data_IF_601237768349
#
_entry.id   IF_601237768349
#
_cell.length_a   1.000
_cell.length_b   1.000
_cell.length_c   1.000
_cell.angle_alpha   90.00
_cell.angle_beta   90.00
_cell.angle_gamma   90.00
#
_symmetry.space_group_name_H-M   'P 1'
#
loop_
_entity.id
_entity.type
_entity.pdbx_description
1 polymer ?
#
# COMPACT_ATOMS: atom_id res chain seq x y z
N UNK A 1 -81.70 88.34 -47.12
CA UNK A 1 -80.66 87.74 -47.14
C UNK A 1 -79.82 88.26 -47.33
N UNK A 2 -78.38 87.99 -46.29
CA UNK A 2 -77.10 88.45 -46.18
C UNK A 2 -76.14 87.78 -46.39
N UNK A 3 -75.30 87.65 -46.97
CA UNK A 3 -73.96 87.03 -47.30
C UNK A 3 -72.75 88.03 -47.36
N UNK A 4 -72.43 88.44 -46.37
CA UNK A 4 -70.86 88.53 -45.72
C UNK A 4 -69.64 87.97 -45.86
N UNK A 5 -69.03 88.05 -46.82
CA UNK A 5 -67.51 87.55 -47.18
C UNK A 5 -67.01 87.25 -45.34
N UNK A 6 -66.47 86.78 -45.27
CA UNK A 6 -65.18 86.01 -44.12
C UNK A 6 -64.42 85.55 -44.35
N UNK A 7 -63.49 86.22 -44.69
CA UNK A 7 -61.80 85.80 -44.60
C UNK A 7 -60.89 85.48 -43.56
N UNK A 8 -60.98 84.12 -43.02
CA UNK A 8 -60.31 83.38 -41.93
C UNK A 8 -58.66 84.32 -41.92
N UNK A 9 -59.13 85.53 -40.53
CA UNK A 9 -57.51 85.70 -40.20
C UNK A 9 -56.39 84.85 -40.00
N UNK A 10 -55.11 85.01 -40.44
CA UNK A 10 -53.82 83.90 -40.31
C UNK A 10 -53.41 83.90 -38.73
N UNK A 11 -53.43 83.17 -38.30
CA UNK A 11 -52.84 82.74 -36.52
C UNK A 11 -51.61 83.94 -36.55
N UNK A 12 -51.30 84.57 -35.50
CA UNK A 12 -50.42 85.66 -35.46
C UNK A 12 -49.44 85.39 -34.58
N UNK A 13 -48.08 84.61 -35.48
CA UNK A 13 -46.95 84.06 -34.48
C UNK A 13 -46.30 84.81 -34.06
N UNK A 14 -45.84 84.76 -32.48
CA UNK A 14 -45.60 85.16 -31.49
C UNK A 14 -44.55 86.04 -31.80
N UNK A 15 -44.09 87.15 -31.68
CA UNK A 15 -42.99 87.45 -32.49
C UNK A 15 -41.56 87.21 -31.62
N UNK A 16 -40.94 87.02 -32.63
CA UNK A 16 -39.56 86.75 -32.21
C UNK A 16 -38.77 86.68 -31.10
N UNK A 17 -38.35 85.47 -30.02
CA UNK A 17 -37.37 85.73 -29.45
C UNK A 17 -35.89 85.72 -30.30
N UNK A 18 -35.16 86.76 -30.53
CA UNK A 18 -34.24 86.85 -31.17
C UNK A 18 -33.20 85.60 -30.58
N UNK A 19 -33.27 84.72 -31.81
CA UNK A 19 -32.72 83.57 -31.54
C UNK A 19 -30.85 84.21 -31.44
N UNK A 20 -30.67 84.27 -30.61
CA UNK A 20 -29.03 84.71 -30.39
C UNK A 20 -28.47 83.37 -30.97
N UNK A 21 -27.55 83.34 -32.41
CA UNK A 21 -27.20 82.31 -33.22
C UNK A 21 -25.58 82.04 -32.15
N UNK A 22 -24.65 83.23 -31.47
CA UNK A 22 -23.88 82.80 -30.71
C UNK A 22 -24.14 81.85 -29.53
N UNK A 23 -25.41 82.04 -28.72
CA UNK A 23 -25.88 81.14 -27.38
C UNK A 23 -26.29 79.71 -28.22
N UNK A 24 -27.01 79.45 -29.31
CA UNK A 24 -27.07 78.30 -29.74
C UNK A 24 -26.02 77.57 -29.89
N UNK A 25 -24.65 78.45 -30.63
CA UNK A 25 -23.18 77.89 -30.84
C UNK A 25 -22.46 77.44 -29.32
N UNK A 26 -22.45 78.57 -28.31
CA UNK A 26 -22.31 78.02 -26.98
C UNK A 26 -23.09 76.55 -26.41
N UNK A 27 -24.31 76.54 -26.27
CA UNK A 27 -25.30 75.40 -26.07
C UNK A 27 -24.46 74.33 -26.73
N UNK A 28 -24.08 74.25 -28.29
CA UNK A 28 -23.78 73.16 -29.00
C UNK A 28 -22.66 72.85 -28.35
N UNK A 29 -21.33 73.58 -28.33
CA UNK A 29 -19.99 73.43 -27.80
C UNK A 29 -20.21 72.81 -26.64
N UNK A 30 -20.98 73.63 -25.56
CA UNK A 30 -21.39 72.69 -23.82
C UNK A 30 -21.63 71.21 -24.40
N UNK A 31 -22.85 71.31 -24.77
CA UNK A 31 -23.46 70.02 -24.87
C UNK A 31 -22.46 69.37 -25.36
N UNK A 32 -21.55 69.12 -26.47
CA UNK A 32 -20.44 68.25 -26.85
C UNK A 32 -19.75 67.91 -26.00
N UNK A 33 -18.97 68.90 -25.14
CA UNK A 33 -18.24 68.83 -23.84
C UNK A 33 -18.48 67.95 -22.96
N UNK A 34 -19.68 68.52 -22.45
CA UNK A 34 -20.76 67.71 -21.43
C UNK A 34 -20.92 65.98 -21.87
N UNK A 35 -20.65 65.60 -22.99
CA UNK A 35 -20.87 63.79 -23.73
C UNK A 35 -19.55 63.94 -23.75
N UNK A 36 -18.69 64.59 -23.84
CA UNK A 36 -17.25 64.23 -23.96
C UNK A 36 -17.27 63.43 -22.57
N UNK A 37 -16.68 64.56 -21.85
CA UNK A 37 -16.93 64.07 -19.89
C UNK A 37 -17.20 62.85 -19.79
N UNK A 38 -18.90 62.95 -19.95
CA UNK A 38 -19.59 61.92 -20.16
C UNK A 38 -19.24 60.40 -20.05
N UNK A 39 -18.42 60.51 -21.51
CA UNK A 39 -17.85 59.07 -22.45
C UNK A 39 -16.44 58.81 -21.72
N UNK A 40 -15.78 60.21 -21.40
CA UNK A 40 -14.54 59.66 -20.72
C UNK A 40 -14.53 59.06 -19.03
N UNK A 41 -15.51 59.36 -18.17
CA UNK A 41 -15.62 58.91 -16.87
C UNK A 41 -15.91 57.66 -17.37
N UNK A 42 -17.59 57.08 -18.20
CA UNK A 42 -18.15 56.13 -18.16
C UNK A 42 -16.94 54.79 -18.79
N UNK A 43 -15.96 55.52 -19.24
CA UNK A 43 -15.00 54.77 -19.73
C UNK A 43 -13.67 54.17 -18.54
N UNK A 44 -13.48 55.14 -17.58
CA UNK A 44 -12.58 54.83 -16.82
C UNK A 44 -13.59 54.22 -15.61
N UNK A 45 -14.71 54.31 -15.52
CA UNK A 45 -15.74 53.84 -14.57
C UNK A 45 -15.69 52.21 -15.01
N UNK A 46 -16.06 51.62 -16.02
CA UNK A 46 -16.59 50.56 -16.48
C UNK A 46 -14.65 50.11 -16.57
N UNK A 47 -13.61 50.26 -16.96
CA UNK A 47 -12.32 49.83 -16.85
C UNK A 47 -11.79 49.62 -15.11
N UNK A 48 -12.26 50.81 -14.32
CA UNK A 48 -12.09 50.39 -12.91
C UNK A 48 -13.14 48.62 -12.40
N UNK A 49 -14.10 48.98 -12.89
CA UNK A 49 -15.21 47.87 -12.57
C UNK A 49 -14.13 46.52 -13.25
N UNK A 50 -14.15 46.55 -14.67
CA UNK A 50 -13.75 45.27 -14.65
C UNK A 50 -12.10 45.00 -14.36
N UNK A 51 -11.26 45.76 -14.05
CA UNK A 51 -10.29 45.54 -13.18
C UNK A 51 -10.38 45.28 -11.40
N UNK A 52 -11.61 45.52 -10.97
CA UNK A 52 -11.95 44.78 -9.28
C UNK A 52 -12.16 44.04 -9.66
N UNK A 53 -13.44 43.51 -11.25
CA UNK A 53 -14.11 42.26 -10.89
C UNK A 53 -12.82 41.41 -11.45
N UNK A 54 -11.68 41.38 -11.92
CA UNK A 54 -10.74 40.42 -12.60
C UNK A 54 -9.81 39.96 -11.01
N UNK A 55 -9.61 41.29 -10.35
CA UNK A 55 -9.01 41.11 -9.24
C UNK A 55 -9.51 40.28 -8.06
N UNK A 56 -10.74 40.76 -7.54
CA UNK A 56 -11.73 39.70 -6.85
C UNK A 56 -11.92 38.16 -7.66
N UNK A 57 -11.49 37.99 -8.70
CA UNK A 57 -11.84 36.55 -9.41
C UNK A 57 -10.10 36.06 -9.48
N UNK A 58 -9.18 36.47 -9.14
CA UNK A 58 -7.55 36.10 -9.39
C UNK A 58 -7.49 35.85 -8.09
N UNK A 59 -8.07 36.56 -6.76
CA UNK A 59 -7.65 36.72 -5.14
C UNK A 59 -8.83 35.07 -5.08
N UNK A 60 -10.30 35.17 -5.65
CA UNK A 60 -10.84 33.75 -5.39
C UNK A 60 -9.89 32.34 -5.76
N UNK A 61 -9.24 32.67 -7.14
CA UNK A 61 -8.52 31.51 -7.69
C UNK A 61 -6.94 31.08 -6.62
N UNK A 62 -6.70 32.34 -6.40
CA UNK A 62 -5.47 31.96 -5.77
C UNK A 62 -5.76 31.60 -3.95
N UNK A 63 -6.92 32.30 -3.40
CA UNK A 63 -7.23 31.50 -2.07
C UNK A 63 -7.63 29.80 -2.67
N UNK A 64 -8.12 29.20 -3.86
CA UNK A 64 -8.18 28.06 -3.40
C UNK A 64 -7.09 27.20 -4.21
N UNK A 65 -6.15 27.94 -4.56
CA UNK A 65 -4.95 26.92 -5.01
C UNK A 65 -4.42 26.74 -3.47
N UNK A 66 -3.76 28.25 -2.53
CA UNK A 66 -3.76 28.24 -1.32
C UNK A 66 -4.25 27.06 -0.40
N UNK A 67 -5.78 26.94 0.03
CA UNK A 67 -6.47 25.75 0.32
C UNK A 67 -6.06 24.51 0.00
N UNK A 68 -5.76 24.18 -1.60
CA UNK A 68 -5.54 23.09 -2.37
C UNK A 68 -4.13 22.76 -1.76
N UNK A 69 -3.12 23.60 -1.62
CA UNK A 69 -1.52 23.69 -1.49
C UNK A 69 -1.51 22.79 0.30
N UNK A 70 -2.22 23.85 1.16
CA UNK A 70 -2.05 23.88 2.62
C UNK A 70 -2.96 22.58 2.72
N UNK A 71 -4.18 21.84 1.99
CA UNK A 71 -4.63 20.33 2.18
C UNK A 71 -3.60 19.24 1.74
N UNK A 72 -2.79 19.56 0.94
CA UNK A 72 -2.38 18.73 0.32
C UNK A 72 -0.41 18.85 1.54
N UNK A 73 -0.22 19.95 2.15
CA UNK A 73 0.79 20.09 3.12
C UNK A 73 0.29 19.34 4.14
N UNK A 74 -0.86 19.41 5.22
CA UNK A 74 -1.37 19.00 5.97
C UNK A 74 -1.33 17.51 6.09
N UNK A 75 -1.68 16.69 4.41
CA UNK A 75 -1.96 15.61 4.20
C UNK A 75 -0.66 14.93 4.01
N UNK A 76 0.72 15.17 3.63
CA UNK A 76 2.01 15.29 3.74
C UNK A 76 2.47 15.02 5.09
N UNK A 77 2.20 15.90 6.06
CA UNK A 77 2.32 16.05 6.90
C UNK A 77 2.25 14.98 7.94
N UNK A 78 0.59 14.81 8.08
CA UNK A 78 0.41 13.41 8.70
C UNK A 78 1.30 12.50 8.53
N UNK A 79 1.10 12.33 6.88
CA UNK A 79 1.46 10.96 6.53
C UNK A 79 2.96 10.92 6.87
N UNK A 80 3.86 12.05 6.89
CA UNK A 80 4.94 11.84 7.48
C UNK A 80 4.83 11.87 8.69
N UNK A 81 5.12 11.95 9.46
CA UNK A 81 4.35 11.49 11.35
C UNK A 81 4.07 11.00 11.55
N UNK A 82 3.03 9.77 10.48
CA UNK A 82 2.70 8.33 10.85
C UNK A 82 4.27 7.42 10.66
N UNK A 83 5.03 8.01 9.47
CA UNK A 83 5.96 7.48 8.98
C UNK A 83 7.15 7.49 10.26
N UNK A 84 7.30 8.99 10.35
CA UNK A 84 8.17 8.27 11.60
C UNK A 84 7.71 7.95 12.75
N UNK A 85 6.64 8.15 13.64
CA UNK A 85 6.22 7.07 14.74
C UNK A 85 6.86 5.50 14.10
N UNK A 86 6.54 5.17 13.07
CA UNK A 86 6.92 3.57 12.36
C UNK A 86 8.48 3.48 12.69
N UNK A 87 8.77 4.36 12.21
CA UNK A 87 10.23 4.04 12.38
C UNK A 87 10.86 4.45 13.51
N UNK A 88 10.35 5.51 14.61
CA UNK A 88 10.70 5.62 15.74
C UNK A 88 10.20 4.37 16.63
N UNK A 89 9.53 3.65 16.13
CA UNK A 89 9.02 2.44 16.93
C UNK A 89 9.94 1.26 16.52
N UNK A 90 10.41 1.36 15.80
CA UNK A 90 11.34 0.47 15.04
C UNK A 90 12.66 0.84 15.68
N UNK A 91 13.03 2.13 15.36
CA UNK A 91 14.50 2.78 16.27
C UNK A 91 14.85 1.97 17.45
N UNK A 92 13.63 2.21 18.13
CA UNK A 92 13.77 1.75 19.61
C UNK A 92 13.74 0.17 20.04
N UNK A 93 13.35 -0.22 19.14
CA UNK A 93 12.99 -1.56 19.48
C UNK A 93 14.30 -2.37 18.89
N UNK A 94 14.87 -1.60 17.75
CA UNK A 94 16.40 -1.49 17.02
C UNK A 94 17.53 -1.66 18.19
N UNK A 95 17.18 -0.32 19.27
CA UNK A 95 18.01 0.15 20.34
C UNK A 95 17.78 -1.11 21.90
N UNK A 96 16.54 -1.29 22.21
CA UNK A 96 16.54 -2.40 22.74
C UNK A 96 17.04 -3.95 22.39
N UNK A 97 16.92 -4.13 21.23
CA UNK A 97 17.41 -5.13 20.83
C UNK A 97 18.89 -5.36 20.81
N UNK A 98 19.82 -4.25 20.50
CA UNK A 98 21.05 -4.02 20.13
C UNK A 98 21.70 -3.75 21.75
N UNK A 99 20.86 -3.07 22.57
CA UNK A 99 21.38 -3.05 24.18
C UNK A 99 21.60 -4.56 24.55
N UNK A 100 19.67 -5.35 24.42
CA UNK A 100 19.63 -6.82 24.66
C UNK A 100 21.00 -7.56 24.01
N UNK A 101 21.41 -7.37 22.74
CA UNK A 101 22.44 -7.94 22.36
C UNK A 101 23.77 -7.94 22.61
N UNK A 102 23.88 -6.11 23.48
CA UNK A 102 25.10 -6.32 23.81
C UNK A 102 25.50 -7.01 25.22
N UNK A 103 24.10 -6.94 26.08
CA UNK A 103 24.32 -7.55 27.53
C UNK A 103 24.53 -9.24 27.35
N UNK A 104 23.60 -9.34 26.01
CA UNK A 104 23.85 -10.81 25.71
C UNK A 104 25.15 -11.55 25.57
N UNK A 105 25.89 -10.89 24.90
CA UNK A 105 27.15 -10.82 23.92
C UNK A 105 28.30 -11.02 25.49
N UNK A 106 27.84 -9.60 26.00
CA UNK A 106 28.34 -9.65 27.54
C UNK A 106 28.77 -10.32 28.20
N UNK A 107 27.13 -11.01 28.47
CA UNK A 107 26.98 -12.35 29.93
C UNK A 107 27.14 -13.81 28.75
N UNK A 108 27.55 -14.02 27.70
CA UNK A 108 27.48 -15.13 26.64
C UNK A 108 29.14 -15.18 26.56
N UNK A 109 30.25 -13.70 26.49
CA UNK A 109 31.08 -13.64 26.87
C UNK A 109 31.86 -13.57 28.49
N UNK A 110 31.12 -13.76 29.38
CA UNK A 110 31.17 -14.31 30.57
C UNK A 110 30.97 -15.58 30.37
N UNK A 111 29.78 -16.23 29.95
CA UNK A 111 29.16 -17.71 30.24
C UNK A 111 29.87 -18.34 29.19
N UNK A 112 29.96 -18.36 27.93
CA UNK A 112 30.90 -19.05 27.24
C UNK A 112 32.72 -19.42 28.08
N UNK A 113 33.28 -17.76 29.04
CA UNK A 113 34.25 -18.62 29.73
C UNK A 113 34.27 -19.50 30.62
N UNK A 114 32.84 -20.65 30.58
CA UNK A 114 32.42 -20.65 31.98
C UNK A 114 31.39 -22.33 31.52
N UNK A 115 30.45 -22.33 29.96
CA UNK A 115 30.10 -23.47 29.90
C UNK A 115 30.47 -23.24 28.60
N UNK A 116 31.41 -24.17 28.03
CA UNK A 116 31.73 -24.57 26.54
C UNK A 116 30.47 -25.60 25.85
N UNK A 117 30.81 -25.64 24.28
CA UNK A 117 29.84 -26.54 23.61
C UNK A 117 28.32 -26.38 22.91
N UNK A 118 27.39 -25.88 23.91
CA UNK A 118 25.89 -26.85 23.51
C UNK A 118 25.59 -25.28 22.90
N UNK A 119 25.59 -24.36 23.36
CA UNK A 119 24.91 -23.26 22.70
C UNK A 119 25.21 -22.88 21.60
N UNK A 120 25.71 -23.61 20.36
CA UNK A 120 25.84 -22.84 19.21
C UNK A 120 24.78 -23.46 18.23
N UNK A 121 23.85 -24.20 18.13
CA UNK A 121 22.61 -24.58 17.29
C UNK A 121 21.43 -23.67 17.52
N UNK A 122 21.40 -23.11 18.63
CA UNK A 122 20.45 -21.91 18.94
C UNK A 122 20.23 -20.55 18.32
N UNK A 123 21.53 -20.06 18.50
CA UNK A 123 22.26 -18.85 17.63
C UNK A 123 21.68 -18.61 16.15
N UNK A 124 22.10 -19.75 15.55
CA UNK A 124 21.36 -20.37 14.27
C UNK A 124 20.27 -19.55 14.01
N UNK A 125 19.28 -20.53 14.57
CA UNK A 125 17.93 -19.57 14.52
C UNK A 125 17.35 -18.72 14.78
N UNK A 126 18.27 -17.93 15.91
CA UNK A 126 17.82 -16.62 16.04
C UNK A 126 18.35 -15.53 15.09
N UNK A 127 19.36 -15.80 14.38
CA UNK A 127 20.09 -14.74 13.92
C UNK A 127 19.18 -14.36 12.80
N UNK A 128 18.42 -16.02 11.77
CA UNK A 128 17.73 -15.86 10.61
C UNK A 128 16.70 -14.72 11.08
N UNK A 129 15.88 -14.54 12.36
CA UNK A 129 14.91 -13.29 12.93
C UNK A 129 15.05 -12.16 13.12
N UNK A 130 16.53 -11.96 13.33
CA UNK A 130 17.27 -10.54 13.76
C UNK A 130 17.33 -9.87 12.92
N UNK A 131 18.05 -10.16 11.52
CA UNK A 131 18.31 -9.42 10.51
C UNK A 131 17.67 -8.78 9.63
N UNK A 132 17.18 -7.71 9.39
CA UNK A 132 15.72 -7.48 8.86
C UNK A 132 14.37 -7.91 8.50
N UNK A 133 13.53 -7.21 8.92
CA UNK A 133 12.07 -7.71 8.63
C UNK A 133 11.60 -8.06 7.09
N UNK A 134 11.74 -9.83 7.05
CA UNK A 134 11.80 -10.24 6.10
C UNK A 134 10.45 -9.75 5.69
N UNK A 135 10.33 -9.46 4.45
CA UNK A 135 9.61 -8.31 3.92
C UNK A 135 8.31 -9.39 3.55
N UNK A 136 7.08 -9.44 3.94
CA UNK A 136 5.94 -10.08 4.38
C UNK A 136 5.56 -10.79 2.93
N UNK A 137 5.20 -11.51 2.75
CA UNK A 137 4.75 -12.10 1.23
C UNK A 137 3.74 -11.14 0.82
N UNK A 138 2.97 -10.68 2.22
CA UNK A 138 2.07 -9.40 1.48
C UNK A 138 2.50 -8.32 0.89
N UNK A 139 3.61 -7.82 1.46
CA UNK A 139 4.50 -6.79 0.94
C UNK A 139 5.19 -7.13 0.04
N UNK A 140 5.59 -7.99 -0.30
CA UNK A 140 6.44 -8.54 -1.63
C UNK A 140 5.50 -8.67 -3.18
N UNK A 141 4.14 -8.92 -2.49
CA UNK A 141 3.01 -9.35 -3.48
C UNK A 141 2.92 -7.52 -4.05
N UNK A 142 2.47 -7.02 -3.31
CA UNK A 142 2.32 -5.28 -2.98
C UNK A 142 3.16 -4.47 -3.82
N UNK A 143 4.24 -4.94 -3.74
CA UNK A 143 6.06 -4.34 -4.33
C UNK A 143 5.73 -4.78 -5.59
N UNK A 144 5.46 -6.09 -6.15
CA UNK A 144 5.74 -6.80 -7.33
C UNK A 144 4.45 -6.06 -8.44
N UNK A 145 2.79 -6.48 -7.76
CA UNK A 145 2.29 -5.51 -8.37
C UNK A 145 2.35 -3.81 -8.77
N UNK A 146 2.49 -3.20 -7.58
CA UNK A 146 2.73 -1.95 -8.05
C UNK A 146 4.06 -1.67 -8.87
N UNK A 147 4.99 -2.63 -8.94
CA UNK A 147 6.08 -2.37 -10.12
C UNK A 147 5.63 -3.09 -11.49
N UNK A 148 4.74 -3.79 -11.58
CA UNK A 148 3.67 -4.23 -13.08
C UNK A 148 2.85 -2.84 -13.46
N UNK A 149 2.65 -2.31 -12.24
CA UNK A 149 1.30 -0.85 -12.70
C UNK A 149 2.26 0.28 -13.12
N UNK A 150 1.94 0.43 -14.76
CA UNK A 150 2.63 1.84 -15.44
C UNK A 150 0.93 2.64 -15.52
N UNK A 151 1.66 3.22 -14.62
CA UNK A 151 0.91 4.82 -14.69
C UNK A 151 0.34 5.69 -15.91
N UNK A 152 -1.20 5.55 -16.00
CA UNK A 152 -1.13 5.98 -17.29
C UNK A 152 -1.80 7.80 -17.48
N UNK A 153 -0.65 8.39 -18.56
CA UNK A 153 -1.13 9.37 -18.46
C UNK A 153 -2.06 9.72 -19.71
N UNK A 154 -3.02 10.13 -19.23
CA UNK A 154 -4.28 10.76 -20.82
C UNK A 154 -4.46 11.91 -20.86
N UNK A 155 -3.79 12.95 -20.03
CA UNK A 155 -4.55 14.39 -19.98
C UNK A 155 -4.19 15.03 -21.59
N UNK A 156 -3.24 14.75 -22.47
CA UNK A 156 -2.62 15.26 -22.81
C UNK A 156 -2.81 14.95 -24.38
N UNK A 157 -3.20 13.91 -24.75
CA UNK A 157 -3.30 12.63 -25.71
C UNK A 157 -4.16 13.57 -26.87
N UNK A 158 -3.85 13.31 -28.30
CA UNK A 158 -4.89 13.53 -29.17
C UNK A 158 -5.78 11.90 -29.42
N UNK A 159 -6.99 12.18 -30.01
CA UNK A 159 -7.96 11.04 -30.15
C UNK A 159 -7.11 9.80 -31.12
N UNK A 160 -7.02 10.26 -32.17
CA UNK A 160 -5.94 8.80 -32.95
C UNK A 160 -5.08 8.12 -31.42
N UNK A 161 -4.13 8.76 -31.07
CA UNK A 161 -3.72 8.13 -30.15
C UNK A 161 -3.90 7.44 -28.76
N UNK A 162 -5.42 8.07 -28.59
CA UNK A 162 -6.14 7.49 -26.84
C UNK A 162 -6.71 6.12 -27.81
N UNK A 163 -7.37 6.43 -29.21
CA UNK A 163 -7.82 4.85 -29.46
C UNK A 163 -6.32 3.59 -29.69
N UNK A 164 -5.34 4.18 -30.00
CA UNK A 164 -4.10 3.17 -29.89
C UNK A 164 -4.01 2.39 -28.63
N UNK A 165 -3.58 3.56 -27.39
CA UNK A 165 -3.44 3.47 -26.30
C UNK A 165 -4.15 2.62 -25.45
N UNK A 166 -6.04 2.50 -25.87
CA UNK A 166 -7.14 1.92 -25.38
C UNK A 166 -6.83 0.61 -26.09
N UNK A 167 -6.36 0.02 -27.72
CA UNK A 167 -6.48 -0.96 -28.06
C UNK A 167 -4.93 -1.84 -27.33
N UNK A 168 -3.68 -0.86 -27.23
CA UNK A 168 -2.60 -1.92 -26.36
C UNK A 168 -2.91 -1.93 -24.50
N UNK A 169 -4.17 -1.39 -23.81
CA UNK A 169 -4.59 -1.73 -22.50
C UNK A 169 -5.35 -2.96 -22.88
N UNK A 170 -5.95 -3.27 -24.22
CA UNK A 170 -7.25 -4.27 -24.33
C UNK A 170 -6.05 -5.91 -24.08
N UNK A 171 -5.41 -5.51 -25.26
CA UNK A 171 -4.47 -6.23 -25.91
C UNK A 171 -3.56 -6.72 -24.30
N UNK A 172 -2.92 -6.08 -23.28
CA UNK A 172 -2.55 -6.32 -21.88
C UNK A 172 -3.30 -6.74 -21.62
N UNK A 173 -4.50 -6.52 -20.84
CA UNK A 173 -5.60 -7.13 -20.50
C UNK A 173 -5.78 -8.69 -21.02
N UNK A 174 -5.90 -9.21 -21.81
CA UNK A 174 -6.22 -10.46 -23.06
C UNK A 174 -4.70 -10.96 -22.16
N UNK A 175 -3.51 -10.47 -22.57
CA UNK A 175 -2.44 -11.48 -22.47
C UNK A 175 -2.43 -11.76 -20.96
N UNK A 176 -2.60 -11.25 -20.08
CA UNK A 176 -3.05 -11.51 -18.50
C UNK A 176 -4.25 -12.17 -17.90
N UNK A 177 -4.94 -12.18 -19.14
CA UNK A 177 -6.40 -13.31 -19.05
C UNK A 177 -5.58 -14.32 -19.31
N UNK A 178 -4.87 -14.53 -20.49
CA UNK A 178 -4.72 -15.63 -20.59
C UNK A 178 -3.54 -16.52 -19.81
N UNK A 179 -2.43 -15.82 -19.39
CA UNK A 179 -1.50 -16.02 -18.13
C UNK A 179 -2.11 -16.76 -16.99
N UNK A 180 -3.47 -15.98 -16.50
CA UNK A 180 -4.27 -16.53 -15.31
C UNK A 180 -4.77 -18.24 -15.46
N UNK A 181 -5.40 -18.20 -17.15
CA UNK A 181 -5.82 -19.45 -17.40
C UNK A 181 -4.89 -20.35 -17.11
N UNK A 182 -3.68 -20.31 -18.23
CA UNK A 182 -2.53 -21.57 -17.81
C UNK A 182 -2.17 -21.93 -16.67
N UNK A 183 -2.31 -20.38 -15.71
CA UNK A 183 -1.55 -20.80 -14.06
C UNK A 183 -3.12 -21.68 -13.77
N UNK A 184 -3.60 -21.80 -13.61
CA UNK A 184 -5.52 -22.14 -12.95
C UNK A 184 -5.21 -23.61 -13.62
N UNK A 185 -4.98 -23.87 -15.03
CA UNK A 185 -4.97 -25.05 -15.13
C UNK A 185 -3.62 -26.03 -14.65
N UNK A 186 -2.32 -25.35 -14.75
CA UNK A 186 -1.45 -25.81 -14.25
C UNK A 186 -1.41 -26.22 -12.63
N UNK A 187 -2.28 -25.42 -11.92
CA UNK A 187 -2.57 -26.09 -10.36
C UNK A 187 -3.41 -26.51 -10.27
N UNK A 188 -4.47 -26.98 -11.05
CA UNK A 188 -5.22 -28.10 -11.36
C UNK A 188 -4.18 -29.31 -11.57
N UNK A 189 -3.93 -29.27 -12.64
CA UNK A 189 -2.76 -30.31 -12.53
C UNK A 189 -2.16 -30.87 -11.71
N UNK A 190 -1.29 -30.30 -10.74
CA UNK A 190 -0.30 -30.02 -9.49
C UNK A 190 -1.17 -30.71 -7.96
N UNK A 191 -2.44 -30.40 -8.33
CA UNK A 191 -3.41 -30.94 -7.23
C UNK A 191 -3.61 -32.19 -7.47
N UNK A 192 -4.15 -32.78 -8.79
CA UNK A 192 -3.99 -34.08 -9.33
C UNK A 192 -2.81 -34.57 -8.86
N UNK A 193 -1.65 -34.59 -9.53
CA UNK A 193 -0.31 -35.15 -8.92
C UNK A 193 -0.23 -35.07 -6.94
N UNK A 194 -0.54 -34.32 -6.88
CA UNK A 194 -0.09 -34.32 -5.32
C UNK A 194 -1.32 -35.19 -4.75
N UNK A 195 -2.34 -35.52 -5.08
CA UNK A 195 -3.62 -36.24 -4.86
C UNK A 195 -3.13 -37.86 -5.07
N UNK A 196 -2.76 -37.93 -6.35
CA UNK A 196 -2.33 -39.08 -6.85
C UNK A 196 -0.78 -39.75 -6.18
N UNK A 197 0.23 -38.66 -5.97
CA UNK A 197 1.32 -38.81 -5.30
C UNK A 197 1.18 -39.58 -3.56
N UNK A 198 0.12 -38.81 -2.84
CA UNK A 198 -0.09 -39.42 -1.66
C UNK A 198 -1.12 -40.59 -1.37
N UNK A 199 -1.54 -40.71 -2.87
CA UNK A 199 -2.34 -42.20 -2.57
C UNK A 199 -1.64 -43.38 -2.73
N UNK A 200 -0.11 -43.08 -3.56
CA UNK A 200 0.79 -44.14 -3.58
C UNK A 200 1.86 -44.21 -3.06
N UNK A 201 1.63 -45.60 -1.95
CA UNK A 201 2.88 -45.46 -0.88
C UNK A 201 4.03 -45.64 -1.84
N UNK A 202 5.14 -45.17 -1.10
CA UNK A 202 6.43 -45.09 -1.98
C UNK A 202 7.00 -46.61 -2.09
N UNK A 203 6.60 -47.02 -3.62
CA UNK A 203 6.77 -48.61 -3.83
C UNK A 203 8.97 -48.98 -2.86
N UNK A 204 8.45 -49.67 -2.00
CA UNK A 204 10.00 -50.04 -1.78
C UNK A 204 10.61 -50.75 -2.79
N UNK A 205 11.40 -50.13 -3.25
CA UNK A 205 12.63 -50.51 -3.95
C UNK A 205 13.48 -51.15 -3.03
N UNK A 206 13.23 -52.81 -3.45
CA UNK A 206 14.05 -53.53 -2.42
C UNK A 206 15.51 -53.27 -2.81
N UNK A 207 16.51 -52.87 -2.16
CA UNK A 207 17.59 -52.83 -2.60
C UNK A 207 18.25 -53.79 -2.88
N UNK A 208 18.92 -54.77 -3.73
CA UNK A 208 19.68 -55.87 -3.80
C UNK A 208 21.47 -55.90 -3.41
N UNK A 209 21.46 -54.90 -1.84
CA UNK A 209 22.87 -55.90 -1.50
C UNK A 209 22.78 -56.27 -0.39
N UNK A 210 22.60 -57.42 -0.46
CA UNK A 210 23.48 -58.56 0.79
C UNK A 210 23.16 -60.06 -0.60
N UNK A 211 24.54 -59.71 -1.34
CA UNK A 211 24.81 -61.18 -1.68
C UNK A 211 25.80 -61.37 -1.49
N UNK A 212 26.91 -61.58 -0.29
CA UNK A 212 27.89 -61.90 0.09
C UNK A 212 28.12 -62.76 0.97
N UNK A 213 27.05 -64.43 1.27
CA UNK A 213 27.45 -64.97 2.02
C UNK A 213 28.26 -66.23 1.94
N UNK A 214 29.50 -66.07 1.97
CA UNK A 214 30.33 -67.20 2.11
C UNK A 214 31.44 -67.00 3.71
N UNK A 215 32.00 -68.23 4.49
CA UNK A 215 31.28 -68.31 5.68
C UNK A 215 32.75 -68.76 6.40
N UNK A 216 32.40 -67.87 7.84
CA UNK A 216 33.66 -67.68 8.98
C UNK A 216 32.85 -69.11 9.74
N UNK A 217 32.40 -69.94 9.85
CA UNK A 217 32.04 -70.88 10.80
C UNK A 217 33.24 -72.31 10.73
N UNK A 218 33.40 -71.86 10.68
CA UNK A 218 35.16 -72.81 10.83
C UNK A 218 36.60 -72.75 11.56
N UNK A 219 36.90 -71.50 11.87
CA UNK A 219 37.96 -71.39 13.23
C UNK A 219 37.15 -71.27 14.73
N UNK A 220 36.35 -71.63 15.41
CA UNK A 220 37.04 -71.62 16.58
C UNK A 220 36.85 -72.64 17.36
N UNK A 221 37.33 -73.89 16.94
CA UNK A 221 37.69 -74.59 17.60
C UNK A 221 39.63 -75.33 17.87
N UNK A 222 40.34 -74.22 18.51
CA UNK A 222 41.26 -74.06 18.85
C UNK A 222 41.52 -73.08 20.02
N UNK A 223 42.05 -73.47 20.99
CA UNK A 223 41.96 -72.71 22.48
C UNK A 223 40.89 -72.90 23.74
N UNK A 224 40.31 -74.30 23.36
CA UNK A 224 40.10 -74.53 25.06
C UNK A 224 41.30 -74.83 26.15
N UNK A 225 41.17 -74.38 26.96
CA UNK A 225 42.64 -74.50 27.84
C UNK A 225 42.70 -72.75 28.83
N UNK A 226 42.91 -72.93 29.77
CA UNK A 226 43.03 -71.95 30.67
C UNK A 226 41.51 -71.12 30.72
N UNK A 227 41.23 -70.99 31.80
CA UNK A 227 41.70 -70.59 33.72
C UNK A 227 40.44 -71.23 34.46
N UNK A 228 40.82 -72.59 35.01
CA UNK A 228 39.65 -72.83 35.88
C UNK A 228 40.30 -72.58 37.52
N UNK A 229 40.08 -71.67 37.94
CA UNK A 229 40.25 -71.09 39.90
C UNK A 229 40.18 -70.13 39.93
N UNK A 230 39.22 -70.07 41.25
CA UNK A 230 38.58 -68.87 42.26
C UNK A 230 37.44 -67.92 41.35
N UNK A 231 36.84 -68.13 42.27
CA UNK A 231 36.36 -67.93 43.28
C UNK A 231 34.95 -67.17 44.17
N UNK A 232 34.04 -68.62 44.02
CA UNK A 232 32.20 -68.26 45.18
C UNK A 232 32.33 -66.66 45.80
N UNK A 233 31.23 -66.34 44.92
CA UNK A 233 30.57 -65.06 46.34
C UNK A 233 29.24 -64.56 46.61
N UNK A 234 28.92 -65.55 46.32
CA UNK A 234 26.98 -64.71 46.78
C UNK A 234 25.99 -63.71 46.60
N UNK A 235 24.93 -64.64 45.96
CA UNK A 235 23.47 -63.78 45.86
C UNK A 235 23.46 -63.50 47.24
N UNK A 236 22.50 -62.32 47.42
CA UNK A 236 21.11 -62.49 48.10
C UNK A 236 20.09 -62.03 47.04
N UNK A 237 18.83 -62.42 46.84
CA UNK A 237 17.71 -61.86 46.65
C UNK A 237 16.79 -60.79 47.90
N UNK A 238 16.13 -59.75 46.94
CA UNK A 238 15.22 -59.02 47.73
C UNK A 238 14.21 -58.65 46.87
N UNK A 239 13.50 -58.86 47.38
CA UNK A 239 11.77 -59.00 46.78
C UNK A 239 11.23 -58.08 46.61
N UNK A 240 10.21 -57.75 46.14
CA UNK A 240 9.27 -56.61 45.43
C UNK A 240 9.24 -55.42 45.27
N UNK A 241 8.50 -56.02 43.66
CA UNK A 241 7.07 -55.21 43.64
C UNK A 241 6.87 -53.83 43.82
N UNK A 242 6.95 -53.06 43.22
CA UNK A 242 5.65 -51.81 43.25
C UNK A 242 5.37 -51.76 41.43
N UNK A 243 4.31 -51.84 40.87
CA UNK A 243 3.66 -51.91 39.78
C UNK A 243 2.57 -50.92 40.17
N UNK A 244 2.51 -50.24 39.06
CA UNK A 244 0.93 -49.28 38.98
C UNK A 244 1.56 -47.58 39.36
N UNK A 245 0.36 -46.58 38.15
CA UNK A 245 -0.04 -46.74 36.63
C UNK A 245 0.14 -45.69 36.30
N UNK A 246 0.38 -45.57 34.82
CA UNK A 246 0.14 -44.41 33.80
C UNK A 246 -1.09 -44.35 33.54
N UNK A 247 -1.41 -42.82 33.88
CA UNK A 247 -2.44 -42.21 33.67
C UNK A 247 -2.62 -41.81 31.95
N UNK A 248 -2.61 -42.06 30.99
CA UNK A 248 -2.89 -41.40 29.57
C UNK A 248 -4.26 -40.76 30.04
N UNK A 249 -4.05 -39.30 29.51
CA UNK A 249 -5.32 -38.46 28.97
C UNK A 249 -5.52 -38.14 27.77
N UNK A 250 -5.97 -38.59 26.92
CA UNK A 250 -6.16 -38.09 25.10
C UNK A 250 -7.00 -36.91 25.59
N UNK A 251 -7.11 -35.72 24.36
CA UNK A 251 -8.08 -35.38 24.03
C UNK A 251 -9.23 -34.82 24.64
N UNK A 252 -9.59 -33.64 25.07
CA UNK A 252 -10.98 -33.38 24.46
C UNK A 252 -11.16 -32.23 23.74
N UNK A 253 -11.62 -31.95 22.47
CA UNK A 253 -12.31 -31.05 21.62
C UNK A 253 -13.29 -30.83 22.70
N UNK A 254 -13.56 -29.18 22.85
CA UNK A 254 -14.76 -28.64 22.83
C UNK A 254 -14.67 -27.59 21.70
N UNK A 255 -15.85 -27.89 20.37
CA UNK A 255 -16.28 -26.58 19.71
C UNK A 255 -17.73 -26.40 20.39
N UNK A 256 -18.34 -25.62 20.86
CA UNK A 256 -19.80 -25.01 20.80
C UNK A 256 -20.09 -23.89 21.19
N UNK A 257 -19.77 -22.41 20.69
CA UNK A 257 -21.10 -22.05 20.32
C UNK A 257 -22.44 -21.77 20.92
N UNK A 258 -22.32 -20.45 21.30
CA UNK A 258 -23.80 -19.85 21.43
C UNK A 258 -24.59 -19.36 23.29
N UNK A 259 -24.49 -18.25 22.79
CA UNK A 259 -25.85 -17.27 24.04
C UNK A 259 -24.65 -16.35 24.85
N UNK A 260 -24.98 -15.54 24.70
CA UNK A 260 -26.01 -14.17 24.66
C UNK A 260 -26.44 -13.97 25.64
N UNK A 261 -26.10 -12.47 26.14
CA UNK A 261 -27.20 -11.60 26.56
C UNK A 261 -26.42 -11.25 28.39
N UNK A 262 -25.81 -10.00 28.38
CA UNK A 262 -27.00 -8.59 28.66
C UNK A 262 -25.59 -7.33 28.63
#
# INVERSE_FOLDING_TARGET
MSDTEEVPSAPKIPEGEKVDFDDIQKKRQNKDLIELQGLIDAHFEQRKKEEEDIIALKDRIEKRRAERAEQQRIRAEKDKERQARREEERLRKEEADAKRKAEEDAKKKSALASMGSTYSSYLQKADQKRGGKKQTEREKKKKILAERRKPLNIDHLNEDKLRDKAKELWEWMQTLESEKFDHIERLKRQKYEQQEGSRSPPQKVECPLYRIRLPLRAAALQLGAWNTQLGDTRLPQKLRSHTEPWHGNGSRWKLSRLFGVA
#
